data_IF_375851349065
#
_entry.id   IF_375851349065
#
_cell.length_a   1.000
_cell.length_b   1.000
_cell.length_c   1.000
_cell.angle_alpha   90.00
_cell.angle_beta   90.00
_cell.angle_gamma   90.00
#
_symmetry.space_group_name_H-M   'P 1'
#
loop_
_entity.id
_entity.type
_entity.pdbx_description
1 polymer ?
#
# COMPACT_ATOMS: atom_id res chain seq x y z
N UNK A 1 35.79 17.37 39.28
CA UNK A 1 36.16 15.70 40.02
C UNK A 1 35.50 14.94 38.78
N UNK A 2 36.65 13.80 38.23
CA UNK A 2 37.69 13.75 38.13
C UNK A 2 38.07 12.98 36.63
N UNK A 3 38.83 13.53 36.48
CA UNK A 3 40.07 13.19 35.19
C UNK A 3 40.19 11.72 35.90
N UNK A 4 40.90 10.85 34.16
CA UNK A 4 41.85 10.22 34.45
C UNK A 4 41.41 8.92 33.07
N UNK A 5 42.28 9.74 32.07
CA UNK A 5 44.04 9.39 31.17
C UNK A 5 44.09 8.23 31.64
N UNK A 6 44.05 7.67 30.49
CA UNK A 6 44.86 6.26 30.24
C UNK A 6 45.56 6.24 28.92
N UNK A 7 46.74 6.62 28.83
CA UNK A 7 48.23 6.97 27.78
C UNK A 7 48.43 5.83 28.25
N UNK A 8 48.83 5.36 26.96
CA UNK A 8 50.29 4.63 26.95
C UNK A 8 50.42 3.35 26.51
N UNK A 9 50.42 2.06 25.11
CA UNK A 9 51.46 1.56 25.20
C UNK A 9 51.75 1.74 23.67
N UNK A 10 52.93 2.05 23.09
CA UNK A 10 53.87 2.16 22.16
C UNK A 10 54.49 0.53 21.97
N UNK A 11 54.41 0.04 20.95
CA UNK A 11 54.96 -1.41 20.70
C UNK A 11 55.42 -1.38 19.15
N UNK A 12 56.47 -0.76 18.90
CA UNK A 12 57.48 -0.82 17.44
C UNK A 12 57.01 -2.66 17.38
N UNK A 13 56.93 -3.13 16.08
CA UNK A 13 57.79 -3.96 15.40
C UNK A 13 57.86 -4.06 13.94
N UNK A 14 58.71 -3.40 13.40
CA UNK A 14 59.56 -3.93 12.36
C UNK A 14 59.88 -5.32 11.54
N UNK A 15 59.43 -5.41 10.49
CA UNK A 15 60.22 -6.34 9.59
C UNK A 15 58.78 -7.77 9.31
N UNK A 16 58.83 -7.84 8.19
CA UNK A 16 59.50 -8.51 7.11
C UNK A 16 58.87 -9.20 5.96
N UNK A 17 59.13 -7.90 4.44
CA UNK A 17 58.79 -8.31 3.68
C UNK A 17 59.12 -9.74 3.05
N UNK A 18 58.65 -10.68 2.40
CA UNK A 18 58.76 -11.73 1.15
C UNK A 18 58.71 -11.38 0.11
N UNK A 19 59.73 -11.03 -0.77
CA UNK A 19 59.22 -10.72 -2.28
C UNK A 19 59.23 -12.05 -3.02
N UNK A 20 57.68 -11.99 -3.37
CA UNK A 20 57.60 -13.11 -4.09
C UNK A 20 58.18 -12.72 -5.57
N UNK A 21 58.96 -13.43 -5.95
CA UNK A 21 59.56 -13.71 -7.50
C UNK A 21 58.61 -14.16 -8.63
N UNK A 22 58.46 -13.15 -9.36
CA UNK A 22 57.54 -13.40 -10.65
C UNK A 22 58.00 -14.59 -11.62
N UNK A 23 57.33 -15.63 -12.29
CA UNK A 23 58.22 -16.48 -12.91
C UNK A 23 58.19 -15.61 -14.50
N UNK A 24 58.86 -16.10 -15.16
CA UNK A 24 58.97 -15.53 -16.58
C UNK A 24 57.91 -16.11 -17.51
N UNK A 25 57.62 -15.21 -18.58
CA UNK A 25 56.39 -15.36 -19.53
C UNK A 25 57.06 -16.65 -20.33
N UNK A 26 56.08 -17.83 -20.44
CA UNK A 26 56.40 -18.46 -21.50
C UNK A 26 55.60 -18.42 -22.95
N UNK A 27 56.11 -17.86 -24.00
CA UNK A 27 54.88 -17.93 -25.12
C UNK A 27 55.05 -19.54 -25.47
N UNK A 28 53.28 -19.54 -26.70
CA UNK A 28 52.80 -20.42 -27.38
C UNK A 28 52.37 -21.83 -26.26
N UNK A 29 51.24 -21.86 -26.44
CA UNK A 29 50.55 -22.80 -26.56
C UNK A 29 49.25 -22.66 -26.50
N UNK A 30 48.58 -22.63 -27.08
CA UNK A 30 46.85 -22.11 -27.07
C UNK A 30 46.64 -23.86 -27.73
N UNK A 31 46.11 -24.23 -26.19
CA UNK A 31 45.20 -25.49 -26.05
C UNK A 31 44.04 -24.85 -25.87
N UNK A 32 43.30 -24.78 -26.94
CA UNK A 32 41.29 -24.37 -26.92
C UNK A 32 40.87 -25.61 -26.25
N UNK A 33 40.79 -25.59 -24.94
CA UNK A 33 40.35 -26.09 -24.28
C UNK A 33 38.77 -26.58 -24.73
N UNK A 34 37.85 -26.99 -24.87
CA UNK A 34 36.86 -27.69 -25.44
C UNK A 34 35.45 -27.29 -24.79
N UNK A 35 35.65 -26.85 -23.57
CA UNK A 35 34.67 -26.27 -22.62
C UNK A 35 34.63 -24.04 -22.61
N UNK A 36 34.94 -23.93 -23.82
CA UNK A 36 34.99 -22.28 -23.63
C UNK A 36 32.91 -22.40 -24.39
N UNK A 37 32.31 -22.84 -23.29
CA UNK A 37 31.24 -22.21 -23.75
C UNK A 37 31.31 -20.73 -23.25
N UNK A 38 31.12 -19.95 -24.49
CA UNK A 38 30.77 -18.66 -23.86
C UNK A 38 29.75 -18.73 -23.21
N UNK A 39 29.75 -17.59 -21.86
CA UNK A 39 28.59 -17.33 -21.13
C UNK A 39 27.85 -17.25 -22.01
N UNK A 40 26.81 -17.09 -21.89
CA UNK A 40 25.25 -17.13 -22.90
C UNK A 40 25.33 -15.32 -22.68
N UNK A 41 25.27 -14.59 -23.72
CA UNK A 41 25.30 -13.19 -23.86
C UNK A 41 24.19 -13.03 -22.82
N UNK A 42 24.67 -11.99 -22.01
CA UNK A 42 23.54 -11.73 -20.45
C UNK A 42 22.39 -10.91 -21.70
N UNK A 43 21.35 -11.74 -21.30
CA UNK A 43 20.31 -11.60 -22.03
C UNK A 43 19.56 -10.15 -21.13
N UNK A 44 20.35 -8.85 -21.88
CA UNK A 44 19.82 -7.70 -21.58
C UNK A 44 18.46 -8.27 -21.40
N UNK A 45 17.51 -8.19 -20.23
CA UNK A 45 16.29 -7.99 -20.13
C UNK A 45 15.78 -6.81 -20.47
N UNK A 46 15.24 -6.41 -21.74
CA UNK A 46 14.74 -5.53 -22.20
C UNK A 46 13.64 -4.78 -21.36
N UNK A 47 13.82 -3.97 -20.49
CA UNK A 47 12.58 -3.49 -19.19
C UNK A 47 11.72 -3.60 -20.65
N UNK A 48 11.03 -3.91 -20.83
CA UNK A 48 9.68 -3.37 -21.54
C UNK A 48 9.54 -1.92 -21.26
N UNK A 49 9.64 -1.42 -22.51
CA UNK A 49 9.04 0.50 -22.26
C UNK A 49 7.77 0.62 -22.42
N UNK A 50 7.59 -0.17 -22.28
CA UNK A 50 5.32 -0.01 -22.25
C UNK A 50 5.38 0.67 -21.22
N UNK A 51 4.61 1.21 -20.82
CA UNK A 51 4.37 1.30 -18.98
C UNK A 51 3.32 0.62 -19.20
N UNK A 52 3.60 0.38 -17.29
CA UNK A 52 2.44 -0.58 -17.01
C UNK A 52 1.16 0.40 -16.75
N UNK A 53 0.18 -0.29 -17.60
CA UNK A 53 -0.62 0.26 -17.64
C UNK A 53 -2.38 -0.73 -16.85
N UNK A 54 -1.80 -1.80 -16.00
CA UNK A 54 -2.25 -2.79 -15.59
C UNK A 54 -2.22 -2.51 -13.77
N UNK A 55 -3.21 -2.43 -13.24
CA UNK A 55 -2.97 -2.41 -11.51
C UNK A 55 -3.50 -3.63 -10.73
N UNK A 56 -2.47 -4.36 -9.95
CA UNK A 56 -3.00 -5.64 -10.23
C UNK A 56 -4.19 -5.78 -8.98
N UNK A 57 -4.71 -7.09 -8.91
CA UNK A 57 -5.73 -7.57 -7.74
C UNK A 57 -5.00 -7.29 -6.69
N UNK A 58 -5.90 -7.11 -5.57
CA UNK A 58 -5.00 -7.11 -3.95
C UNK A 58 -4.45 -5.56 -3.93
N UNK A 59 -4.45 -4.82 -5.20
CA UNK A 59 -4.11 -3.48 -4.54
C UNK A 59 -5.15 -2.35 -3.48
N UNK A 60 -3.94 -1.96 -2.52
CA UNK A 60 -5.07 -1.27 -1.81
C UNK A 60 -5.53 0.21 -2.82
N UNK A 61 -6.24 0.56 -1.97
CA UNK A 61 -6.82 1.84 -2.76
C UNK A 61 -7.52 2.83 -1.37
N UNK A 62 -6.69 3.65 -1.24
CA UNK A 62 -6.84 4.68 0.17
C UNK A 62 -7.95 6.24 -0.14
N UNK A 63 -9.14 6.09 -0.20
CA UNK A 63 -9.63 7.25 -0.23
C UNK A 63 -10.52 7.84 0.79
N UNK A 64 -10.88 9.05 0.07
CA UNK A 64 -11.91 10.10 1.28
C UNK A 64 -12.97 10.48 0.55
N UNK A 65 -14.03 10.48 1.47
CA UNK A 65 -15.23 10.45 1.12
C UNK A 65 -15.76 11.87 0.31
N UNK A 66 -16.50 12.36 -0.60
CA UNK A 66 -16.76 13.99 -0.62
C UNK A 66 -17.77 14.63 0.25
N UNK A 67 -18.74 13.62 0.72
CA UNK A 67 -19.70 14.02 1.35
C UNK A 67 -19.86 12.62 2.81
N UNK A 68 -19.77 13.29 3.59
CA UNK A 68 -20.28 12.13 5.11
C UNK A 68 -21.22 11.77 5.06
N UNK A 69 -21.09 10.36 5.08
CA UNK A 69 -21.86 8.88 4.90
C UNK A 69 -22.34 8.39 5.99
N UNK A 70 -23.97 8.32 6.78
CA UNK A 70 -24.63 7.33 8.02
C UNK A 70 -25.29 6.71 7.46
N UNK A 71 -25.04 5.79 8.85
CA UNK A 71 -26.19 4.59 8.43
C UNK A 71 -28.07 5.08 8.96
N UNK A 72 -27.73 6.08 8.96
CA UNK A 72 -29.50 7.07 9.65
C UNK A 72 -29.84 7.54 8.15
N UNK A 73 -29.29 7.97 6.87
CA UNK A 73 -29.68 8.30 5.71
C UNK A 73 -29.23 7.89 4.65
N UNK A 74 -28.23 6.47 4.90
CA UNK A 74 -28.14 6.01 3.81
C UNK A 74 -29.19 4.37 3.55
N UNK A 75 -29.19 4.23 2.33
CA UNK A 75 -30.11 3.00 2.01
C UNK A 75 -29.12 2.18 0.97
N UNK A 76 -29.34 0.59 0.89
CA UNK A 76 -29.02 -0.17 0.07
C UNK A 76 -28.88 0.32 -1.27
N UNK A 77 -28.10 0.21 -2.21
CA UNK A 77 -28.42 0.92 -3.54
C UNK A 77 -28.22 2.24 -3.66
N UNK A 78 -27.48 3.14 -3.10
CA UNK A 78 -27.19 4.82 -2.97
C UNK A 78 -25.77 4.34 -3.13
N UNK A 79 -25.48 5.80 -4.26
CA UNK A 79 -24.08 5.97 -4.61
C UNK A 79 -23.28 6.92 -3.37
N UNK A 80 -22.38 6.93 -3.20
CA UNK A 80 -21.45 8.15 -3.07
C UNK A 80 -19.99 8.55 -4.03
N UNK A 81 -19.50 9.46 -3.45
CA UNK A 81 -18.56 10.21 -4.27
C UNK A 81 -17.21 10.07 -2.97
N UNK A 82 -16.00 10.13 -4.37
CA UNK A 82 -14.97 10.45 -3.39
C UNK A 82 -13.69 10.55 -4.19
N UNK A 83 -12.35 10.83 -3.84
CA UNK A 83 -11.53 10.60 -4.49
C UNK A 83 -10.16 9.73 -3.72
N UNK A 84 -9.14 9.36 -4.37
CA UNK A 84 -7.82 8.84 -3.80
C UNK A 84 -7.05 9.73 -3.53
N UNK A 85 -6.81 9.20 -2.01
CA UNK A 85 -6.31 9.94 -1.30
C UNK A 85 -4.45 9.43 -0.81
N UNK A 86 -4.34 8.35 -1.57
CA UNK A 86 -3.07 8.10 -1.51
C UNK A 86 -2.98 7.47 -2.71
N UNK A 87 -1.52 7.97 -3.87
CA UNK A 87 -1.49 7.53 -4.93
C UNK A 87 -1.46 6.19 -5.17
N UNK A 88 -1.70 5.60 -6.39
CA UNK A 88 -1.59 4.16 -6.80
C UNK A 88 -0.23 4.40 -7.84
N UNK A 89 1.10 3.46 -7.26
CA UNK A 89 2.32 3.24 -7.80
C UNK A 89 2.82 2.01 -7.84
N UNK A 90 2.41 1.43 -9.46
CA UNK A 90 2.83 0.10 -9.88
C UNK A 90 3.81 0.57 -11.05
N UNK A 91 5.32 -0.41 -10.44
CA UNK A 91 6.70 -0.18 -11.07
C UNK A 91 6.80 1.10 -11.32
N UNK A 92 7.25 1.92 -10.77
CA UNK A 92 7.14 3.09 -10.50
C UNK A 92 6.83 4.52 -10.71
N UNK A 93 6.02 3.84 -11.68
CA UNK A 93 4.64 4.80 -12.25
C UNK A 93 3.38 4.79 -11.37
N UNK A 94 3.12 6.21 -11.53
CA UNK A 94 1.97 6.66 -10.79
C UNK A 94 0.68 6.49 -12.01
N UNK A 95 -0.08 5.38 -11.39
CA UNK A 95 -1.59 4.97 -12.40
C UNK A 95 -2.96 6.22 -11.89
N UNK A 96 -2.59 5.70 -10.59
CA UNK A 96 -3.99 6.55 -10.09
C UNK A 96 -3.23 7.78 -9.07
N UNK A 97 -3.09 9.02 -9.66
CA UNK A 97 -2.98 9.75 -8.68
C UNK A 97 -3.89 10.20 -7.81
N UNK A 98 -3.22 11.17 -6.84
CA UNK A 98 -4.20 12.03 -5.70
C UNK A 98 -5.16 12.59 -6.13
N UNK A 99 -6.11 12.71 -5.57
CA UNK A 99 -7.38 13.15 -6.30
C UNK A 99 -8.29 12.78 -7.37
N UNK A 100 -7.88 11.53 -7.55
CA UNK A 100 -8.56 10.71 -9.15
C UNK A 100 -10.03 10.88 -8.15
N UNK A 101 -11.15 10.87 -9.00
CA UNK A 101 -12.74 11.01 -8.65
C UNK A 101 -13.12 9.53 -8.38
N UNK A 102 -13.85 8.69 -7.29
CA UNK A 102 -13.91 7.54 -7.47
C UNK A 102 -15.79 7.28 -7.13
N UNK A 103 -16.31 6.65 -7.52
CA UNK A 103 -17.84 6.36 -7.03
C UNK A 103 -17.48 4.69 -6.47
N UNK A 104 -18.51 5.24 -5.15
CA UNK A 104 -18.82 3.82 -4.78
C UNK A 104 -20.73 3.72 -4.31
N UNK A 105 -20.91 2.30 -3.91
CA UNK A 105 -22.40 1.83 -3.14
C UNK A 105 -22.56 1.64 -2.30
N UNK A 106 -23.73 2.14 -1.25
CA UNK A 106 -23.82 1.28 -0.29
C UNK A 106 -24.07 0.14 -0.51
N UNK A 107 -24.31 -0.90 -0.21
CA UNK A 107 -24.65 -2.73 -0.05
C UNK A 107 -25.39 -2.85 0.77
N UNK A 108 -25.56 -2.06 1.74
CA UNK A 108 -26.30 -2.35 3.22
C UNK A 108 -26.14 -1.25 4.27
N UNK A 109 -27.27 -0.75 4.82
CA UNK A 109 -27.27 -0.04 5.81
C UNK A 109 -28.45 0.05 6.69
N UNK A 110 -28.00 0.63 8.05
CA UNK A 110 -29.08 0.37 8.64
C UNK A 110 -28.87 1.21 10.26
N UNK A 111 -30.06 2.02 10.19
CA UNK A 111 -30.14 2.68 11.57
C UNK A 111 -29.73 1.69 12.88
N UNK A 112 -29.74 2.35 13.72
CA UNK A 112 -29.53 1.70 15.59
C UNK A 112 -30.87 2.10 15.52
N UNK A 113 -31.58 0.44 16.51
CA UNK A 113 -32.79 0.56 16.99
C UNK A 113 -32.74 0.04 18.34
N UNK A 114 -32.42 1.50 19.22
CA UNK A 114 -31.91 1.13 20.62
C UNK A 114 -30.62 0.42 21.02
N UNK A 115 -30.13 0.44 22.29
CA UNK A 115 -28.96 0.23 22.82
C UNK A 115 -28.06 -1.36 22.12
N UNK A 116 -29.34 -2.11 21.91
CA UNK A 116 -28.46 -3.60 21.87
C UNK A 116 -28.36 -3.51 20.03
N UNK A 117 -28.99 -2.92 19.56
CA UNK A 117 -29.33 -2.51 18.03
C UNK A 117 -28.35 -1.80 16.65
N UNK A 118 -27.34 -2.07 17.51
CA UNK A 118 -25.91 -0.34 16.72
C UNK A 118 -26.28 -0.33 15.39
N UNK A 119 -26.41 0.84 14.86
CA UNK A 119 -26.49 1.21 13.17
C UNK A 119 -25.16 -0.28 12.29
N UNK A 120 -25.21 0.01 11.34
CA UNK A 120 -24.14 -0.37 10.42
C UNK A 120 -24.30 0.19 9.04
N UNK A 121 -22.99 0.06 8.18
CA UNK A 121 -22.88 0.36 7.30
C UNK A 121 -22.07 -0.54 6.53
N UNK A 122 -22.40 -0.70 5.23
CA UNK A 122 -21.20 -1.89 3.99
C UNK A 122 -21.50 -1.07 3.16
N UNK A 123 -20.02 -0.72 2.56
CA UNK A 123 -19.94 -0.04 1.13
C UNK A 123 -18.46 -0.45 0.67
N UNK A 124 -18.99 -0.24 -0.85
CA UNK A 124 -17.57 -0.92 -1.42
C UNK A 124 -17.48 0.01 -2.66
N UNK A 125 -16.42 0.03 -3.36
CA UNK A 125 -15.95 1.18 -4.54
C UNK A 125 -16.29 0.73 -5.91
N UNK A 126 -17.21 1.20 -6.76
CA UNK A 126 -17.73 0.66 -8.07
C UNK A 126 -17.00 1.05 -9.11
N UNK A 127 -16.18 2.25 -8.90
CA UNK A 127 -15.16 2.69 -11.06
C UNK A 127 -14.50 4.25 -10.17
N UNK A 128 -13.16 4.16 -10.60
CA UNK A 128 -12.38 4.98 -10.40
C UNK A 128 -12.11 5.93 -12.07
N UNK A 129 -11.64 7.10 -11.87
CA UNK A 129 -11.79 7.95 -13.00
C UNK A 129 -9.93 7.88 -13.19
N UNK A 130 -9.34 7.24 -14.31
CA UNK A 130 -8.05 7.23 -14.41
C UNK A 130 -7.79 7.99 -15.64
N UNK A 131 -6.85 8.64 -16.00
CA UNK A 131 -6.18 9.28 -17.40
C UNK A 131 -8.12 10.37 -17.44
N UNK A 132 -8.76 10.46 -17.06
CA UNK A 132 -9.94 11.04 -17.94
C UNK A 132 -11.00 10.10 -18.32
N UNK A 133 -10.73 8.95 -17.93
CA UNK A 133 -11.64 7.84 -18.43
C UNK A 133 -12.44 7.10 -17.03
N UNK A 134 -13.14 7.21 -17.12
CA UNK A 134 -14.02 6.28 -16.10
C UNK A 134 -14.26 4.60 -16.12
N UNK A 135 -13.44 3.95 -15.31
CA UNK A 135 -13.59 2.35 -15.27
C UNK A 135 -13.72 1.79 -14.00
N UNK A 136 -14.84 1.17 -14.48
CA UNK A 136 -15.20 -0.16 -13.77
C UNK A 136 -14.55 -1.20 -12.51
N UNK A 137 -14.63 -1.00 -11.76
CA UNK A 137 -13.81 -1.58 -10.42
C UNK A 137 -14.65 -2.37 -10.17
N UNK A 138 -13.86 -3.70 -8.93
CA UNK A 138 -14.19 -4.24 -7.76
C UNK A 138 -13.53 -4.47 -7.22
N UNK A 139 -14.25 -4.21 -5.75
CA UNK A 139 -13.43 -3.98 -4.20
C UNK A 139 -13.84 -4.70 -3.49
N UNK A 140 -13.08 -5.44 -2.42
CA UNK A 140 -13.35 -5.26 -1.36
C UNK A 140 -14.68 -4.84 0.03
N UNK A 141 -15.62 -5.16 0.01
CA UNK A 141 -16.39 -4.08 1.20
C UNK A 141 -16.13 -3.60 2.51
N UNK A 142 -16.28 -2.56 2.99
CA UNK A 142 -15.90 -2.16 4.30
C UNK A 142 -17.33 -2.24 4.92
N UNK A 143 -17.35 -3.05 6.29
CA UNK A 143 -18.50 -3.27 7.26
C UNK A 143 -18.07 -2.21 8.06
N UNK A 144 -18.59 -1.30 8.97
CA UNK A 144 -19.04 -0.90 9.53
C UNK A 144 -19.86 -0.91 10.74
N UNK A 145 -19.69 -1.34 12.04
CA UNK A 145 -20.82 -1.57 13.17
C UNK A 145 -20.32 -0.37 13.84
N UNK A 146 -21.46 0.35 14.32
CA UNK A 146 -21.54 0.95 15.49
C UNK A 146 -21.19 0.55 17.03
N UNK A 147 -19.96 0.68 18.03
CA UNK A 147 -20.47 0.48 19.20
C UNK A 147 -21.51 0.91 20.35
N UNK A 148 -21.99 -0.63 20.39
CA UNK A 148 -22.63 0.27 21.39
C UNK A 148 -22.32 0.46 22.68
N UNK A 149 -22.79 2.10 23.31
CA UNK A 149 -22.32 1.99 24.43
C UNK A 149 -22.08 1.35 25.42
N UNK A 150 -20.98 1.67 25.86
CA UNK A 150 -20.64 0.24 27.25
C UNK A 150 -21.60 0.76 28.18
N UNK A 151 -21.73 -0.56 28.64
CA UNK A 151 -23.05 -0.61 29.84
C UNK A 151 -22.52 -0.31 30.96
N UNK A 152 -21.81 0.53 31.13
CA UNK A 152 -21.19 1.19 32.49
C UNK A 152 -21.60 2.52 31.81
N UNK A 153 -23.47 3.02 32.82
CA UNK A 153 -24.01 4.29 32.53
C UNK A 153 -22.43 5.24 32.88
N UNK A 154 -22.37 6.55 32.41
CA UNK A 154 -21.78 7.82 32.90
C UNK A 154 -22.30 7.95 34.04
N UNK A 155 -21.32 8.24 35.15
CA UNK A 155 -22.05 8.87 36.67
C UNK A 155 -22.14 10.28 36.20
N UNK A 156 -24.47 10.03 36.10
CA UNK A 156 -24.52 11.54 35.68
C UNK A 156 -25.94 10.80 34.53
N UNK A 157 -26.06 10.03 34.46
CA UNK A 157 -27.39 9.22 33.68
C UNK A 157 -28.33 10.09 32.60
N UNK A 158 -28.01 9.76 31.72
CA UNK A 158 -28.98 10.05 30.66
C UNK A 158 -28.33 8.97 29.56
N UNK A 159 -29.24 8.31 29.42
CA UNK A 159 -29.69 7.33 28.43
C UNK A 159 -28.77 7.44 27.05
N UNK A 160 -27.78 6.69 26.80
CA UNK A 160 -26.92 6.89 25.58
C UNK A 160 -27.88 6.97 24.36
N UNK A 161 -27.58 7.73 23.64
CA UNK A 161 -28.38 7.45 22.86
C UNK A 161 -27.79 5.96 21.40
N UNK A 162 -29.05 6.00 20.70
CA UNK A 162 -28.47 4.63 19.89
C UNK A 162 -26.96 4.88 18.55
N UNK A 163 -25.91 4.30 18.79
CA UNK A 163 -25.42 4.60 18.11
C UNK A 163 -25.54 3.72 16.76
N UNK A 164 -25.07 5.25 16.27
CA UNK A 164 -25.10 5.23 14.32
C UNK A 164 -23.56 4.94 13.99
N UNK A 165 -23.59 4.54 12.77
CA UNK A 165 -22.17 4.49 11.83
C UNK A 165 -22.65 5.97 11.10
N UNK A 166 -21.07 6.87 11.16
CA UNK A 166 -20.70 8.03 10.43
C UNK A 166 -19.50 7.83 9.74
N UNK A 167 -19.21 7.94 8.70
CA UNK A 167 -18.35 8.21 7.48
C UNK A 167 -17.65 9.49 7.38
N UNK A 168 -16.97 10.35 7.94
CA UNK A 168 -16.45 12.11 8.10
C UNK A 168 -15.89 11.67 6.69
N UNK A 169 -16.13 12.88 5.89
CA UNK A 169 -14.83 13.37 4.79
C UNK A 169 -13.22 12.89 5.10
N UNK A 170 -12.70 12.93 6.53
CA UNK A 170 -11.85 13.50 6.94
C UNK A 170 -11.37 12.19 7.03
N UNK A 171 -12.18 11.14 7.07
CA UNK A 171 -11.14 9.88 7.24
C UNK A 171 -11.45 9.16 6.35
N UNK A 172 -10.22 8.00 6.45
CA UNK A 172 -9.29 7.71 5.48
C UNK A 172 -10.33 5.93 5.12
N UNK A 173 -10.67 5.73 4.12
CA UNK A 173 -10.96 4.47 3.78
C UNK A 173 -10.35 3.67 3.09
N UNK A 174 -9.96 2.13 3.29
CA UNK A 174 -9.10 1.75 2.53
C UNK A 174 -9.74 0.44 2.21
N UNK A 175 -9.59 0.12 0.76
CA UNK A 175 -10.40 -0.75 -0.08
C UNK A 175 -9.37 -1.61 -0.63
N UNK A 176 -9.30 -3.43 -0.43
CA UNK A 176 -8.53 -3.89 -1.84
C UNK A 176 -9.25 -4.15 -2.88
N UNK A 177 -8.47 -4.45 -4.42
CA UNK A 177 -8.71 -4.23 -5.39
C UNK A 177 -8.95 -5.93 -5.34
N UNK A 178 -10.51 -6.01 -5.94
CA UNK A 178 -10.52 -7.70 -6.09
C UNK A 178 -10.25 -8.21 -7.55
N UNK A 179 -9.81 -7.43 -8.20
CA UNK A 179 -9.51 -8.10 -9.65
C UNK A 179 -8.56 -7.32 -10.70
N UNK A 180 -7.77 -7.71 -11.24
CA UNK A 180 -6.72 -6.06 -11.89
C UNK A 180 -7.79 -5.90 -12.40
N UNK A 181 -7.04 -4.29 -12.88
CA UNK A 181 -7.68 -3.59 -13.40
C UNK A 181 -6.61 -2.99 -14.97
N UNK A 182 -7.31 -2.72 -15.79
CA UNK A 182 -6.42 -2.12 -17.22
C UNK A 182 -7.20 -1.11 -17.13
N UNK A 183 -5.88 -0.37 -17.28
CA UNK A 183 -6.33 1.47 -17.49
C UNK A 183 -6.10 1.93 -19.38
N UNK A 184 -6.28 1.20 -20.07
CA UNK A 184 -5.92 1.42 -21.38
C UNK A 184 -7.23 1.97 -22.00
#
# INVERSE_FOLDING_TARGET
MGTKLWTILLALTLALLPACSRPPASPNGQQSLPFDKEPPASTSFSQSLIPPTMIPEGTFLTVRLSKPLSSVSAHAGDGFEGAIDEPVVVDQQTLLPRGSKISGRVLDARSADGPRNPGYLRITLVSVNAAGRTVLIDTSSIFAKATPPNDRPPAGGTASAPSDVLFTPDRRLTFRLAQAIDLQ
#
